data_IF_938010933377
#
_entry.id   IF_938010933377
#
_cell.length_a   1.000
_cell.length_b   1.000
_cell.length_c   1.000
_cell.angle_alpha   90.00
_cell.angle_beta   90.00
_cell.angle_gamma   90.00
#
_symmetry.space_group_name_H-M   'P 1'
#
loop_
_entity.id
_entity.type
_entity.pdbx_description
1 polymer ?
#
# COMPACT_ATOMS: atom_id res chain seq x y z
N UNK A 1 -21.64 5.65 13.24
CA UNK A 1 -20.89 6.34 12.84
C UNK A 1 -19.36 6.57 12.46
N UNK A 2 -19.59 6.15 11.12
CA UNK A 2 -18.05 5.53 10.83
C UNK A 2 -16.77 6.93 10.73
N UNK A 3 -16.62 7.64 11.77
CA UNK A 3 -14.97 8.34 11.85
C UNK A 3 -14.10 7.96 10.65
N UNK A 4 -14.59 8.78 9.63
CA UNK A 4 -13.74 8.97 8.15
C UNK A 4 -12.68 9.30 9.04
N UNK A 5 -11.56 8.57 9.09
CA UNK A 5 -10.34 9.12 9.13
C UNK A 5 -9.79 10.09 7.98
N UNK A 6 -9.80 11.35 8.06
CA UNK A 6 -9.40 12.31 6.97
C UNK A 6 -7.47 11.63 6.66
N UNK A 7 -7.68 11.42 5.04
CA UNK A 7 -6.34 11.17 5.04
C UNK A 7 -5.27 11.70 4.99
N UNK A 8 -3.95 11.42 5.65
CA UNK A 8 -3.00 11.92 6.33
C UNK A 8 -2.11 13.02 4.63
N UNK A 9 -1.26 14.43 5.27
CA UNK A 9 -0.80 14.82 4.56
C UNK A 9 0.40 13.69 3.89
N UNK A 10 1.33 13.65 3.06
CA UNK A 10 2.09 12.90 2.54
C UNK A 10 2.94 12.79 3.90
N UNK A 11 3.66 14.39 4.16
CA UNK A 11 4.43 14.64 5.00
C UNK A 11 3.94 13.74 6.62
N UNK A 12 2.84 13.74 6.83
CA UNK A 12 2.79 13.15 8.11
C UNK A 12 3.05 11.64 7.72
N UNK A 13 2.34 11.26 7.19
CA UNK A 13 2.29 9.39 6.77
C UNK A 13 3.83 9.60 6.71
N UNK A 14 5.14 10.10 6.37
CA UNK A 14 6.45 9.64 6.15
C UNK A 14 6.72 9.99 7.28
N UNK A 15 6.63 11.10 8.05
CA UNK A 15 6.87 11.26 9.86
C UNK A 15 6.40 9.83 10.34
N UNK A 16 5.11 9.25 10.19
CA UNK A 16 5.41 8.22 11.03
C UNK A 16 5.82 7.11 11.20
N UNK A 17 6.47 7.13 9.80
CA UNK A 17 7.26 5.70 9.66
C UNK A 17 9.01 5.82 10.40
N UNK A 18 9.12 7.28 11.35
CA UNK A 18 9.79 6.86 12.51
C UNK A 18 9.01 6.17 13.83
N UNK A 19 7.76 6.07 14.03
CA UNK A 19 7.00 5.95 14.85
C UNK A 19 6.85 3.91 14.79
N UNK A 20 6.37 3.28 15.97
CA UNK A 20 6.47 1.92 16.50
C UNK A 20 5.09 1.65 15.97
N UNK A 21 4.09 2.26 15.93
CA UNK A 21 2.87 2.00 15.91
C UNK A 21 2.49 2.32 14.74
N UNK A 22 1.47 2.28 13.58
CA UNK A 22 0.92 2.62 12.64
C UNK A 22 0.00 3.83 13.56
N UNK A 23 -0.41 5.32 12.49
CA UNK A 23 -1.69 5.53 12.83
C UNK A 23 -3.09 5.43 12.45
N UNK A 24 -4.00 5.60 13.04
CA UNK A 24 -5.66 5.23 12.06
C UNK A 24 -5.23 5.97 10.42
N UNK A 25 -4.49 4.56 9.97
CA UNK A 25 -4.92 4.74 8.59
C UNK A 25 -5.77 3.53 7.53
N UNK A 26 -5.67 4.16 6.41
CA UNK A 26 -6.80 3.12 5.36
C UNK A 26 -6.36 2.00 5.26
N UNK A 27 -6.88 0.75 5.21
CA UNK A 27 -6.08 -0.31 5.21
C UNK A 27 -5.01 -0.39 3.83
N UNK A 28 -5.07 0.06 2.80
CA UNK A 28 -4.01 0.11 1.68
C UNK A 28 -3.18 1.08 2.00
N UNK A 29 -2.54 2.36 2.82
CA UNK A 29 -1.74 3.24 3.50
C UNK A 29 -1.23 2.10 4.98
N UNK A 30 -1.90 1.24 5.36
CA UNK A 30 -1.67 1.06 6.47
C UNK A 30 -0.58 0.08 6.08
N UNK A 31 -0.99 -0.96 4.95
CA UNK A 31 -0.08 -1.90 4.49
C UNK A 31 1.34 -1.60 3.98
N UNK A 32 1.18 -0.21 3.31
CA UNK A 32 2.85 1.40 2.82
C UNK A 32 3.29 1.29 4.01
N UNK A 33 2.97 1.22 5.08
CA UNK A 33 3.61 1.65 6.64
C UNK A 33 4.34 0.11 6.87
N UNK A 34 3.29 -0.70 7.15
CA UNK A 34 4.00 -2.04 7.57
C UNK A 34 5.23 -2.70 6.41
N UNK A 35 4.95 -2.56 5.05
CA UNK A 35 6.34 -2.37 3.49
C UNK A 35 7.36 -1.49 4.07
N UNK A 36 7.12 -0.84 4.61
CA UNK A 36 8.55 0.47 5.21
C UNK A 36 8.88 -0.05 6.52
N UNK A 37 8.20 -0.66 7.34
CA UNK A 37 8.88 -1.50 8.38
C UNK A 37 9.28 -3.14 7.96
N UNK A 38 9.40 -3.12 6.45
CA UNK A 38 9.69 -4.98 6.28
C UNK A 38 9.02 -6.14 6.95
N UNK A 39 7.73 -5.65 7.86
CA UNK A 39 6.93 -6.44 7.83
C UNK A 39 5.82 -6.70 6.94
N UNK A 40 6.19 -7.78 5.80
CA UNK A 40 5.56 -8.29 4.62
C UNK A 40 4.26 -9.16 4.85
N UNK A 41 4.19 -9.92 6.16
CA UNK A 41 2.79 -9.82 6.63
C UNK A 41 1.98 -9.54 7.12
N UNK A 42 2.27 -8.27 7.84
CA UNK A 42 1.18 -7.60 8.38
C UNK A 42 0.49 -6.61 7.22
N UNK A 43 1.97 -6.49 6.32
CA UNK A 43 1.15 -5.39 5.04
C UNK A 43 0.13 -6.31 4.09
N UNK A 44 0.49 -7.49 4.00
CA UNK A 44 -0.37 -8.38 3.15
C UNK A 44 -1.48 -8.25 3.87
N UNK A 45 -1.87 -8.83 5.24
CA UNK A 45 -2.89 -8.13 5.62
C UNK A 45 -4.20 -7.70 5.67
N UNK A 46 -3.06 -6.51 5.66
CA UNK A 46 -3.89 -5.04 5.57
C UNK A 46 -5.08 -5.07 4.02
N UNK A 47 -4.50 -5.48 3.13
CA UNK A 47 -5.12 -5.57 1.92
C UNK A 47 -6.18 -6.90 1.46
N UNK A 48 -5.54 -7.95 1.98
CA UNK A 48 -5.83 -9.20 2.17
C UNK A 48 -7.75 -9.52 1.64
N UNK A 49 -8.54 -8.70 2.29
CA UNK A 49 -9.74 -8.88 2.12
C UNK A 49 -10.44 -7.68 1.08
N UNK A 50 -9.55 -6.52 0.83
CA UNK A 50 -9.83 -5.57 -0.04
C UNK A 50 -9.85 -5.40 -1.78
N UNK A 51 -10.93 -5.31 -2.12
CA UNK A 51 -11.36 -4.91 -3.58
C UNK A 51 -11.59 -3.89 -4.36
N UNK A 52 -11.12 -3.13 -3.18
CA UNK A 52 -11.18 -1.63 -4.17
C UNK A 52 -9.55 -1.47 -4.88
N UNK A 53 -9.91 -0.49 -5.74
CA UNK A 53 -8.94 -0.32 -6.60
C UNK A 53 -7.33 0.04 -5.71
N UNK A 54 -7.30 0.72 -4.62
CA UNK A 54 -6.24 1.15 -3.90
C UNK A 54 -5.57 -0.01 -2.81
N UNK A 55 -6.27 -0.99 -2.36
CA UNK A 55 -6.14 -2.04 -1.90
C UNK A 55 -5.01 -3.12 -2.78
N UNK A 56 -6.15 -3.42 -4.37
CA UNK A 56 -5.54 -4.61 -5.46
C UNK A 56 -4.35 -4.17 -5.77
N UNK A 57 -4.26 -2.22 -6.20
CA UNK A 57 -3.04 -1.60 -6.56
C UNK A 57 -1.38 -2.21 -5.36
N UNK A 58 -2.37 -2.02 -4.37
CA UNK A 58 -1.34 -2.01 -3.58
C UNK A 58 -0.55 -4.01 -2.96
N UNK A 59 -1.88 -4.32 -3.34
CA UNK A 59 -1.40 -6.03 -3.12
C UNK A 59 -0.68 -5.97 -4.24
N UNK A 60 -0.66 -5.55 -5.35
CA UNK A 60 -0.28 -5.80 -6.99
C UNK A 60 1.58 -5.72 -6.12
N UNK A 61 1.72 -4.58 -6.05
CA UNK A 61 3.10 -3.81 -5.17
C UNK A 61 4.19 -5.19 -4.96
N UNK A 62 2.95 -5.66 -3.53
CA UNK A 62 3.45 -6.45 -2.40
C UNK A 62 4.34 -7.34 -3.26
N UNK A 63 3.73 -8.43 -4.14
CA UNK A 63 3.53 -9.11 -4.64
C UNK A 63 5.44 -8.98 -5.53
N UNK A 64 5.25 -7.99 -6.07
CA UNK A 64 6.30 -7.43 -7.11
C UNK A 64 7.50 -7.12 -6.16
N UNK A 65 7.07 -7.08 -4.89
CA UNK A 65 8.80 -6.87 -3.97
C UNK A 65 8.85 -7.54 -3.38
N UNK A 66 7.54 -9.03 -3.26
CA UNK A 66 8.34 -10.07 -2.95
C UNK A 66 9.02 -10.80 -3.94
N UNK A 67 8.39 -10.96 -5.09
CA UNK A 67 9.16 -11.14 -6.32
C UNK A 67 8.11 -12.50 -6.82
N UNK A 68 6.68 -12.42 -6.76
CA UNK A 68 6.04 -13.25 -6.72
C UNK A 68 5.35 -12.51 -7.93
N UNK A 69 6.31 -12.22 -9.09
CA UNK A 69 5.51 -11.67 -10.48
C UNK A 69 4.52 -12.32 -11.08
N UNK A 70 4.02 -13.31 -11.00
CA UNK A 70 2.75 -14.09 -11.49
C UNK A 70 1.48 -13.37 -10.46
N UNK A 71 1.54 -13.36 -9.08
CA UNK A 71 0.39 -13.33 -8.05
C UNK A 71 0.67 -11.29 -8.38
N UNK A 72 1.68 -10.62 -8.66
CA UNK A 72 1.51 -9.24 -9.24
C UNK A 72 0.74 -8.96 -10.29
N UNK A 73 1.11 -9.60 -11.42
CA UNK A 73 0.19 -9.77 -12.48
C UNK A 73 -0.89 -9.35 -12.63
N UNK A 74 -1.34 -11.17 -11.46
CA UNK A 74 -3.09 -10.79 -11.26
C UNK A 74 -3.60 -9.92 -10.47
N UNK A 75 -2.82 -9.69 -9.90
CA UNK A 75 -3.79 -7.78 -9.05
C UNK A 75 -3.73 -6.98 -9.70
N UNK A 76 -2.28 -6.62 -10.83
CA UNK A 76 -2.27 -5.50 -11.24
C UNK A 76 -3.46 -5.69 -12.05
N UNK A 77 -3.93 -6.79 -13.01
CA UNK A 77 -5.36 -7.05 -13.64
C UNK A 77 -6.00 -6.52 -13.17
N UNK A 78 -6.48 -6.87 -11.87
CA UNK A 78 -7.28 -6.95 -10.68
C UNK A 78 -7.92 -5.09 -10.77
N UNK A 79 -6.86 -4.23 -10.75
CA UNK A 79 -6.48 -3.04 -10.18
C UNK A 79 -6.68 -2.51 -11.23
N UNK A 80 -7.14 -3.15 -13.06
CA UNK A 80 -7.49 -2.65 -13.94
C UNK A 80 -5.79 -1.44 -14.56
N UNK A 81 -4.80 -2.24 -14.07
CA UNK A 81 -3.31 -1.12 -14.02
C UNK A 81 -2.37 -2.66 -15.13
N UNK A 82 -1.47 -1.75 -15.97
CA UNK A 82 -0.27 -2.76 -16.38
C UNK A 82 0.67 -2.42 -15.24
N UNK A 83 1.25 -3.59 -15.12
CA UNK A 83 2.62 -4.10 -14.10
C UNK A 83 4.04 -2.78 -14.54
N UNK A 84 4.07 -2.26 -12.91
CA UNK A 84 4.46 -1.03 -13.30
C UNK A 84 5.86 -1.57 -13.80
N UNK A 85 6.61 -0.62 -14.41
CA UNK A 85 7.87 -0.95 -14.92
C UNK A 85 9.29 0.12 -14.02
N UNK A 86 9.25 0.85 -13.46
CA UNK A 86 10.05 1.53 -12.31
C UNK A 86 10.87 0.70 -11.08
N UNK A 87 11.48 1.29 -10.34
CA UNK A 87 12.04 1.20 -9.32
C UNK A 87 10.62 0.90 -8.07
N UNK A 88 11.11 -0.44 -7.23
CA UNK A 88 9.86 -0.42 -6.29
C UNK A 88 9.80 1.17 -5.26
N UNK A 89 10.97 1.78 -5.20
CA UNK A 89 10.82 2.59 -4.58
C UNK A 89 9.60 4.03 -4.76
N UNK A 90 9.70 4.02 -6.09
CA UNK A 90 8.58 4.63 -7.07
C UNK A 90 7.35 4.61 -6.73
N UNK A 91 7.08 3.61 -6.93
CA UNK A 91 5.95 3.08 -6.80
C UNK A 91 5.25 2.96 -5.83
N UNK A 92 6.02 2.56 -5.11
CA UNK A 92 5.68 2.68 -3.31
C UNK A 92 5.21 4.40 -3.23
N UNK A 93 6.13 5.04 -3.54
CA UNK A 93 6.03 6.30 -3.49
C UNK A 93 4.26 6.62 -3.76
N UNK A 94 4.33 6.25 -4.90
CA UNK A 94 3.32 6.87 -6.21
C UNK A 94 2.22 6.67 -5.49
N UNK A 95 2.03 5.33 -4.99
CA UNK A 95 0.75 4.65 -4.20
C UNK A 95 0.52 5.43 -2.89
N UNK A 96 1.55 5.33 -1.84
CA UNK A 96 1.01 6.60 -0.50
C UNK A 96 0.60 7.74 -1.52
N UNK A 97 1.73 8.78 -2.14
CA UNK A 97 1.23 10.08 -2.68
C UNK A 97 -0.45 9.84 -3.42
N UNK A 98 -0.54 9.33 -3.57
CA UNK A 98 -2.43 8.56 -4.06
C UNK A 98 -3.78 8.71 -3.27
N UNK A 99 -2.57 8.27 -1.74
CA UNK A 99 -3.83 7.91 -0.60
C UNK A 99 -3.88 9.09 0.37
N UNK A 100 -2.50 9.74 0.25
CA UNK A 100 -2.46 11.21 0.62
C UNK A 100 -3.86 13.01 0.38
N UNK A 101 -3.88 12.94 0.98
CA UNK A 101 -5.05 14.49 0.39
C UNK A 101 -3.87 15.60 -0.30
#
# INVERSE_FOLDING_TARGET
>A
MTDSAEAPSLEDFLLSLTGERPSRFSPPLSALWFDAKNDWQAAHLCVDEGSDFASMRTHAYLHRKEGDLTNAAYWYRCAGLRPYQGALADEWLEIVKSLCN
#
